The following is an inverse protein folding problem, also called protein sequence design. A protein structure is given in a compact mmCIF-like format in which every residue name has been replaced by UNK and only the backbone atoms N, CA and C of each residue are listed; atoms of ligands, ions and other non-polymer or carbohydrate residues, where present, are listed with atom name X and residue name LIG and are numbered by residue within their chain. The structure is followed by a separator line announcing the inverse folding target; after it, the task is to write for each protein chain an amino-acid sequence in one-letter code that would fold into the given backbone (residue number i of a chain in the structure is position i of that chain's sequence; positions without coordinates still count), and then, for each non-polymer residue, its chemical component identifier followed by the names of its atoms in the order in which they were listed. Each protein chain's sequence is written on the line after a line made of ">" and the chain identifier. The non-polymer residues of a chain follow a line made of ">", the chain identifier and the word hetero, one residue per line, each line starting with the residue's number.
data_IF_173435995055
#
_entry.id   IF_173435995055
#
_cell.length_a   1.000
_cell.length_b   1.000
_cell.length_c   1.000
_cell.angle_alpha   90.00
_cell.angle_beta   90.00
_cell.angle_gamma   90.00
#
_symmetry.space_group_name_H-M   'P 1'
#
loop_
_entity.id
_entity.type
_entity.pdbx_description
1 polymer ?
#
# COMPACT_ATOMS: atom_id res chain seq x y z
N UNK A 1 47.26 -33.49 -2.72
CA UNK A 1 46.74 -33.67 -3.98
C UNK A 1 46.08 -35.29 -4.48
N UNK A 2 46.85 -36.07 -4.22
CA UNK A 2 46.23 -37.99 -4.52
C UNK A 2 45.42 -38.29 -3.72
N UNK A 3 45.05 -37.80 -2.61
CA UNK A 3 43.60 -38.38 -1.78
C UNK A 3 42.34 -38.46 -2.50
N UNK A 4 42.32 -37.01 -2.72
CA UNK A 4 41.12 -36.39 -3.29
C UNK A 4 40.35 -36.60 -4.82
N UNK A 5 41.94 -36.48 -5.66
CA UNK A 5 41.59 -37.22 -7.05
C UNK A 5 41.21 -38.98 -7.02
N UNK A 6 42.07 -39.47 -6.04
CA UNK A 6 41.46 -40.48 -5.99
C UNK A 6 40.08 -40.97 -5.67
N UNK A 7 40.11 -40.34 -4.66
CA UNK A 7 38.50 -40.04 -4.66
C UNK A 7 37.42 -40.04 -5.04
N UNK A 8 37.82 -38.89 -5.93
CA UNK A 8 37.07 -38.08 -7.26
C UNK A 8 37.08 -39.45 -8.19
N UNK A 9 38.11 -40.30 -8.39
CA UNK A 9 38.23 -41.26 -9.34
C UNK A 9 37.21 -42.35 -9.05
N UNK A 10 37.25 -42.61 -7.86
CA UNK A 10 36.38 -43.97 -7.52
C UNK A 10 34.59 -43.91 -7.43
N UNK A 11 34.63 -42.44 -6.90
CA UNK A 11 33.25 -42.36 -6.97
C UNK A 11 32.78 -41.67 -8.28
N UNK A 12 32.86 -40.98 -9.20
CA UNK A 12 32.67 -40.61 -10.56
C UNK A 12 33.14 -41.03 -11.78
N UNK A 13 33.87 -41.77 -11.42
CA UNK A 13 34.57 -42.08 -12.50
C UNK A 13 35.81 -41.25 -13.37
N UNK A 14 37.36 -41.77 -13.73
CA UNK A 14 37.86 -40.76 -14.39
C UNK A 14 37.26 -40.10 -15.55
N UNK A 15 36.68 -40.46 -16.34
CA UNK A 15 36.85 -39.75 -17.82
C UNK A 15 35.13 -38.55 -17.53
N UNK A 16 34.97 -38.86 -16.08
CA UNK A 16 33.41 -37.98 -16.02
C UNK A 16 34.30 -36.57 -15.46
N UNK A 17 35.36 -37.01 -14.86
CA UNK A 17 36.10 -35.40 -13.94
C UNK A 17 36.67 -33.94 -14.78
N UNK A 18 36.07 -33.27 -14.66
CA UNK A 18 36.40 -32.22 -15.59
C UNK A 18 37.93 -31.52 -14.77
N UNK A 19 37.39 -31.24 -13.98
CA UNK A 19 39.14 -30.51 -12.97
C UNK A 19 39.20 -30.66 -11.49
N UNK A 20 39.91 -30.85 -10.96
CA UNK A 20 40.19 -30.97 -9.30
C UNK A 20 41.09 -30.19 -8.82
N UNK A 21 40.44 -28.63 -8.35
CA UNK A 21 41.40 -27.49 -8.54
C UNK A 21 41.46 -27.10 -6.40
N UNK A 22 42.85 -26.91 -6.01
CA UNK A 22 42.68 -27.03 -4.49
C UNK A 22 43.11 -25.50 -4.47
N UNK A 23 42.42 -24.36 -3.92
CA UNK A 23 42.36 -23.47 -3.52
C UNK A 23 43.10 -22.84 -1.95
N UNK A 24 44.36 -22.51 -1.81
CA UNK A 24 45.30 -22.34 -0.77
C UNK A 24 45.11 -20.64 -0.57
N UNK A 25 44.64 -19.82 -1.44
CA UNK A 25 44.75 -18.31 -1.77
C UNK A 25 43.27 -17.67 -1.28
N UNK A 26 42.45 -18.23 -0.38
CA UNK A 26 41.49 -18.12 0.35
C UNK A 26 41.48 -18.41 2.01
N UNK A 27 40.52 -17.93 2.40
CA UNK A 27 41.09 -18.06 4.51
C UNK A 27 40.66 -19.49 4.21
N UNK A 28 40.12 -20.41 3.84
CA UNK A 28 40.12 -21.91 4.40
C UNK A 28 40.82 -22.63 2.95
N UNK A 29 41.51 -23.22 3.14
CA UNK A 29 41.85 -24.44 2.15
C UNK A 29 40.89 -24.97 1.91
N UNK A 30 40.40 -25.27 0.16
CA UNK A 30 39.33 -25.96 -0.23
C UNK A 30 39.40 -26.71 -1.50
N UNK A 31 39.04 -27.45 -1.76
CA UNK A 31 39.12 -28.37 -3.28
C UNK A 31 37.91 -28.31 -4.19
N UNK A 32 37.71 -27.69 -5.26
CA UNK A 32 36.82 -27.57 -5.72
C UNK A 32 36.70 -29.05 -6.96
N UNK A 33 35.98 -29.97 -7.02
CA UNK A 33 35.72 -31.13 -7.65
C UNK A 33 34.41 -31.00 -9.29
N UNK A 34 34.84 -30.72 -9.84
CA UNK A 34 34.08 -30.46 -10.97
C UNK A 34 33.79 -31.81 -11.80
N UNK A 35 32.73 -32.27 -11.97
CA UNK A 35 32.48 -33.67 -12.93
C UNK A 35 31.41 -33.73 -13.93
N UNK A 36 31.12 -34.06 -14.70
CA UNK A 36 29.94 -34.09 -16.08
C UNK A 36 28.72 -35.58 -14.97
N UNK A 37 27.64 -36.02 -15.12
CA UNK A 37 26.94 -36.49 -14.18
C UNK A 37 26.33 -37.56 -15.41
N UNK A 38 27.31 -37.92 -16.19
CA UNK A 38 26.59 -38.37 -17.48
C UNK A 38 26.80 -40.32 -17.15
N UNK A 39 25.74 -40.41 -17.04
CA UNK A 39 25.99 -42.25 -17.12
C UNK A 39 24.66 -42.83 -18.18
N UNK A 40 25.52 -43.84 -18.83
CA UNK A 40 25.21 -44.25 -20.12
C UNK A 40 24.64 -43.59 -21.17
N UNK A 41 25.52 -42.12 -21.29
CA UNK A 41 25.39 -41.26 -22.56
C UNK A 41 23.99 -39.78 -22.02
N UNK A 42 23.65 -40.37 -20.80
CA UNK A 42 22.54 -39.62 -20.37
C UNK A 42 22.84 -38.79 -19.06
N UNK A 43 22.20 -37.42 -19.28
CA UNK A 43 22.60 -36.73 -17.33
C UNK A 43 21.94 -37.37 -16.20
N UNK A 44 22.38 -37.73 -15.53
CA UNK A 44 22.22 -38.35 -14.70
C UNK A 44 22.26 -37.91 -13.28
N UNK A 45 22.13 -36.82 -12.44
CA UNK A 45 22.78 -35.89 -11.81
C UNK A 45 21.93 -36.51 -10.42
N UNK A 46 20.74 -37.15 -10.43
CA UNK A 46 20.01 -37.73 -9.41
C UNK A 46 20.52 -39.09 -8.61
N UNK A 47 21.61 -39.52 -9.37
CA UNK A 47 22.79 -41.25 -9.27
C UNK A 47 23.32 -40.37 -7.93
N UNK A 48 23.81 -39.16 -7.62
CA UNK A 48 24.44 -38.66 -6.77
C UNK A 48 24.20 -37.66 -5.68
N UNK A 49 23.06 -36.96 -6.12
CA UNK A 49 22.61 -35.40 -5.62
C UNK A 49 20.69 -36.00 -4.89
N UNK A 50 20.83 -36.91 -5.12
CA UNK A 50 19.16 -37.61 -4.66
C UNK A 50 18.57 -37.21 -3.01
N UNK A 51 18.63 -36.14 -2.55
CA UNK A 51 18.14 -35.81 -0.97
C UNK A 51 19.61 -36.69 -0.13
N UNK A 52 19.48 -36.29 1.23
CA UNK A 52 20.35 -36.27 2.32
C UNK A 52 20.83 -37.93 2.28
N UNK A 53 19.98 -38.29 2.34
CA UNK A 53 20.83 -39.91 2.17
C UNK A 53 22.11 -39.90 1.12
N UNK A 54 21.00 -40.01 0.10
CA UNK A 54 22.78 -40.04 -1.20
C UNK A 54 23.71 -39.04 -0.47
N UNK A 55 23.47 -37.93 -0.17
CA UNK A 55 24.71 -37.03 -0.09
C UNK A 55 25.32 -37.06 1.32
N UNK A 56 24.47 -37.93 2.37
CA UNK A 56 25.17 -38.41 3.54
C UNK A 56 26.19 -39.56 2.81
N UNK A 57 25.93 -40.33 2.55
CA UNK A 57 26.43 -41.76 1.72
C UNK A 57 28.00 -41.13 0.60
N UNK A 58 27.76 -39.97 0.03
CA UNK A 58 28.89 -39.53 -0.96
C UNK A 58 29.83 -39.14 0.44
N UNK A 59 29.17 -38.04 1.13
CA UNK A 59 30.53 -37.67 2.19
C UNK A 59 30.99 -38.55 3.07
N UNK A 60 30.49 -39.61 3.39
CA UNK A 60 31.06 -41.28 4.33
C UNK A 60 32.21 -41.27 2.77
N UNK A 61 31.79 -41.72 2.08
CA UNK A 61 33.11 -42.96 0.92
C UNK A 61 34.02 -41.77 0.87
N UNK A 62 33.91 -40.28 0.27
CA UNK A 62 34.73 -38.90 0.02
C UNK A 62 35.88 -39.19 1.35
N UNK A 63 35.19 -39.10 2.49
CA UNK A 63 35.82 -38.69 3.95
C UNK A 63 36.63 -39.84 3.87
N UNK A 64 36.52 -41.91 3.78
CA UNK A 64 37.20 -43.25 3.98
C UNK A 64 38.11 -42.86 2.99
N UNK A 65 38.58 -42.40 1.50
CA UNK A 65 39.30 -41.78 0.81
C UNK A 65 40.37 -40.89 1.33
N UNK A 66 39.70 -39.89 1.33
CA UNK A 66 40.81 -38.85 1.94
C UNK A 66 41.48 -38.77 3.55
N UNK A 67 40.81 -39.48 4.43
CA UNK A 67 41.56 -39.86 5.45
C UNK A 67 42.35 -40.64 6.04
N UNK A 68 42.72 -41.51 4.30
CA UNK A 68 43.78 -42.80 4.28
C UNK A 68 45.30 -41.30 3.80
N UNK A 69 45.14 -40.20 3.42
CA UNK A 69 46.09 -39.59 2.73
C UNK A 69 46.03 -38.41 4.11
N UNK A 70 44.98 -38.09 4.64
CA UNK A 70 45.05 -37.23 5.32
C UNK A 70 43.95 -37.25 6.82
N UNK A 71 44.81 -37.85 7.79
CA UNK A 71 43.93 -37.91 8.99
C UNK A 71 42.50 -36.42 9.34
N UNK A 72 41.68 -36.76 9.37
CA UNK A 72 40.70 -36.21 9.48
C UNK A 72 39.10 -36.55 10.16
N UNK A 73 38.58 -36.19 11.45
CA UNK A 73 37.89 -36.02 12.04
C UNK A 73 36.12 -36.27 10.76
N UNK A 74 35.01 -37.33 11.05
CA UNK A 74 34.09 -36.88 10.21
C UNK A 74 33.32 -38.30 10.89
N UNK A 75 32.06 -37.74 11.48
CA UNK A 75 30.54 -38.66 12.31
C UNK A 75 30.00 -38.98 11.18
N UNK A 76 29.49 -40.05 11.13
CA UNK A 76 28.72 -41.04 10.34
C UNK A 76 27.60 -40.14 10.90
N UNK A 77 26.75 -39.47 9.60
CA UNK A 77 25.01 -38.80 10.00
C UNK A 77 25.05 -37.58 9.89
N UNK A 78 26.06 -37.03 10.73
CA UNK A 78 26.22 -35.33 10.70
C UNK A 78 25.93 -34.43 10.23
N UNK A 79 25.46 -33.90 10.28
CA UNK A 79 24.82 -32.11 9.48
C UNK A 79 25.53 -31.84 8.81
N UNK A 80 25.48 -31.90 6.89
CA UNK A 80 26.08 -30.90 6.23
C UNK A 80 26.58 -29.69 6.54
N UNK A 81 27.15 -29.28 7.90
CA UNK A 81 27.48 -28.13 8.54
C UNK A 81 26.04 -27.07 8.50
N UNK A 82 26.10 -25.88 8.54
CA UNK A 82 25.21 -25.10 8.87
C UNK A 82 24.20 -25.04 7.70
N UNK A 83 22.73 -24.34 7.64
CA UNK A 83 21.99 -24.66 6.31
C UNK A 83 22.66 -23.48 5.65
N UNK A 84 22.32 -23.86 3.84
CA UNK A 84 23.42 -22.73 2.82
C UNK A 84 22.54 -21.39 3.39
N UNK A 85 24.07 -20.62 3.35
CA UNK A 85 22.96 -19.24 3.76
C UNK A 85 23.52 -18.19 2.22
N UNK A 86 22.19 -17.81 1.21
CA UNK A 86 22.50 -17.19 0.05
C UNK A 86 23.73 -16.28 0.09
N UNK A 87 22.91 -15.55 1.16
CA UNK A 87 23.97 -13.98 1.53
C UNK A 87 25.10 -14.19 1.66
N UNK A 88 26.20 -15.44 2.14
CA UNK A 88 27.53 -15.57 2.15
C UNK A 88 27.84 -16.46 0.91
N UNK A 89 27.15 -16.02 -0.02
CA UNK A 89 27.96 -16.66 -1.65
C UNK A 89 29.25 -15.80 -1.86
N UNK A 90 30.54 -16.55 -2.90
CA UNK A 90 31.10 -15.81 -2.76
C UNK A 90 30.97 -14.69 -4.33
N UNK A 91 31.24 -13.66 -4.22
CA UNK A 91 30.86 -12.57 -5.39
C UNK A 91 29.29 -12.12 -5.09
N UNK A 92 28.60 -12.62 -3.88
CA UNK A 92 27.32 -11.97 -2.86
C UNK A 92 27.29 -10.27 -2.87
N UNK A 93 25.75 -9.95 -3.20
CA UNK A 93 25.95 -8.20 -2.45
C UNK A 93 26.74 -8.60 -1.42
N UNK A 94 26.55 -9.29 -0.20
CA UNK A 94 27.23 -9.14 0.99
C UNK A 94 28.44 -9.29 1.42
N UNK A 95 29.00 -10.34 0.35
CA UNK A 95 30.34 -10.97 0.10
C UNK A 95 31.26 -9.63 1.23
N UNK A 96 32.34 -10.32 1.25
CA UNK A 96 33.53 -9.44 1.67
C UNK A 96 34.29 -8.78 0.50
N UNK A 97 33.80 -7.61 -0.15
CA UNK A 97 34.31 -7.37 -1.41
C UNK A 97 35.91 -6.69 -1.12
N UNK A 98 36.69 -6.56 -1.79
CA UNK A 98 37.67 -5.76 -2.20
C UNK A 98 37.96 -4.75 -2.23
N UNK A 99 38.79 -4.23 -1.61
CA UNK A 99 39.17 -2.68 -1.32
C UNK A 99 38.95 -2.04 -2.91
N UNK A 100 38.31 -1.34 -3.26
CA UNK A 100 38.60 -1.27 -4.78
C UNK A 100 39.47 -0.55 -5.42
N UNK A 101 40.01 -1.07 -6.38
CA UNK A 101 41.50 -0.56 -6.72
C UNK A 101 41.84 1.09 -7.31
N UNK A 102 42.78 1.51 -7.88
CA UNK A 102 42.64 2.97 -8.23
C UNK A 102 41.91 2.75 -9.52
N UNK A 103 41.91 2.06 -10.25
CA UNK A 103 41.38 2.11 -11.60
C UNK A 103 39.92 2.27 -11.59
N UNK A 104 39.34 1.01 -10.61
CA UNK A 104 37.78 1.48 -10.11
C UNK A 104 37.20 2.48 -9.48
N UNK A 105 38.28 2.84 -7.91
CA UNK A 105 37.30 4.08 -7.93
C UNK A 105 37.56 5.27 -8.73
N UNK A 106 38.55 5.61 -9.81
CA UNK A 106 38.32 5.90 -10.87
C UNK A 106 36.81 5.67 -11.86
N UNK A 107 36.79 4.42 -12.35
CA UNK A 107 36.01 3.72 -13.00
C UNK A 107 34.35 4.53 -12.42
N UNK A 108 34.58 4.59 -10.92
CA UNK A 108 32.94 4.81 -10.32
C UNK A 108 32.68 6.52 -10.65
N UNK A 109 33.93 7.21 -10.84
CA UNK A 109 33.72 8.83 -10.93
C UNK A 109 33.42 8.94 -12.51
N UNK A 110 34.05 7.74 -13.14
CA UNK A 110 33.81 8.46 -14.71
C UNK A 110 32.25 7.59 -15.08
N UNK A 111 31.75 6.62 -14.23
CA UNK A 111 30.78 5.53 -14.97
C UNK A 111 29.20 5.93 -14.96
N UNK A 112 29.71 7.54 -14.31
CA UNK A 112 28.53 8.34 -13.54
C UNK A 112 26.93 7.54 -12.58
N UNK A 113 27.49 6.49 -12.19
CA UNK A 113 26.69 5.76 -11.44
C UNK A 113 26.11 6.40 -9.84
N UNK A 114 26.94 8.02 -9.59
CA UNK A 114 26.47 8.40 -8.49
C UNK A 114 25.26 9.58 -9.20
N UNK A 115 25.47 10.17 -10.66
CA UNK A 115 24.33 10.31 -11.53
C UNK A 115 23.10 9.64 -10.87
N UNK A 116 23.35 8.78 -12.19
CA UNK A 116 22.36 7.55 -12.12
C UNK A 116 21.62 7.24 -10.59
N UNK A 117 22.38 7.58 -9.17
CA UNK A 117 21.97 6.93 -7.90
C UNK A 117 20.85 8.47 -7.61
N UNK A 118 21.39 9.59 -7.64
CA UNK A 118 21.10 10.88 -7.70
C UNK A 118 19.42 11.10 -8.56
N UNK A 119 19.48 10.67 -9.77
CA UNK A 119 18.28 10.75 -10.75
C UNK A 119 17.18 9.79 -9.83
N UNK A 120 17.48 8.56 -9.87
CA UNK A 120 16.85 7.43 -9.25
C UNK A 120 16.14 8.00 -7.72
N UNK A 121 16.90 8.89 -7.00
CA UNK A 121 15.92 9.13 -5.69
C UNK A 121 15.54 10.57 -6.11
N UNK A 122 15.54 11.36 -6.94
CA UNK A 122 14.62 12.21 -7.53
C UNK A 122 13.65 11.92 -8.74
N UNK A 123 13.55 11.05 -9.16
CA UNK A 123 12.36 10.18 -9.54
C UNK A 123 11.54 9.78 -8.42
N UNK A 124 12.22 8.98 -7.49
CA UNK A 124 11.51 8.54 -6.25
C UNK A 124 10.99 9.30 -5.47
N UNK A 125 11.55 10.33 -5.42
CA UNK A 125 10.69 11.70 -4.61
C UNK A 125 9.42 12.72 -5.46
N UNK A 126 9.53 12.70 -6.67
CA UNK A 126 8.68 13.24 -7.62
C UNK A 126 7.93 12.08 -7.68
N UNK A 127 7.74 11.10 -7.90
CA UNK A 127 6.99 10.29 -7.61
C UNK A 127 5.61 9.93 -6.26
N UNK A 128 6.14 10.40 -5.15
CA UNK A 128 5.62 10.83 -3.75
C UNK A 128 4.78 11.97 -4.06
N UNK A 129 5.67 12.85 -4.82
CA UNK A 129 5.03 13.99 -4.36
C UNK A 129 3.34 14.24 -5.71
N UNK A 130 3.53 13.27 -6.72
CA UNK A 130 3.15 13.45 -7.59
C UNK A 130 1.49 12.55 -6.96
N UNK A 131 1.68 11.53 -6.56
CA UNK A 131 1.02 10.42 -5.22
C UNK A 131 0.16 11.58 -4.13
N UNK A 132 0.69 12.52 -3.54
CA UNK A 132 -0.04 13.23 -2.76
C UNK A 132 -0.79 14.30 -3.43
N UNK A 133 -0.23 15.15 -4.38
CA UNK A 133 -1.10 15.72 -5.31
C UNK A 133 -2.40 15.71 -5.97
N UNK A 134 -2.39 14.11 -6.32
CA UNK A 134 -3.24 13.47 -7.32
C UNK A 134 -4.73 13.21 -5.64
N UNK A 135 -3.96 12.80 -4.43
CA UNK A 135 -5.20 12.15 -3.38
C UNK A 135 -5.42 13.92 -2.93
N UNK A 136 -4.83 14.91 -3.42
CA UNK A 136 -5.24 16.04 -2.99
C UNK A 136 -6.35 16.65 -4.11
N UNK A 137 -5.99 16.36 -5.26
CA UNK A 137 -6.93 16.45 -6.26
C UNK A 137 -8.07 16.12 -6.29
N UNK A 138 -8.15 14.93 -5.96
CA UNK A 138 -9.49 14.18 -6.19
C UNK A 138 -10.49 14.30 -4.76
N UNK A 139 -9.55 14.81 -3.56
CA UNK A 139 -10.49 15.35 -2.70
C UNK A 139 -10.71 16.34 -3.09
N UNK A 140 -10.49 17.82 -3.71
CA UNK A 140 -10.68 19.04 -4.63
C UNK A 140 -12.17 18.62 -5.33
N UNK A 141 -11.82 17.67 -5.78
CA UNK A 141 -13.19 17.24 -7.08
C UNK A 141 -14.18 17.00 -6.10
N UNK A 142 -14.17 16.22 -5.55
CA UNK A 142 -15.34 15.41 -4.12
C UNK A 142 -15.80 16.32 -3.80
N UNK A 143 -15.49 17.65 -3.02
CA UNK A 143 -15.80 18.78 -2.58
C UNK A 143 -16.49 19.62 -3.47
N UNK A 144 -16.15 19.53 -4.45
CA UNK A 144 -16.42 20.78 -5.64
C UNK A 144 -17.72 19.92 -5.92
N UNK A 145 -18.00 18.57 -6.46
CA UNK A 145 -18.99 18.33 -6.52
C UNK A 145 -20.03 17.71 -5.57
N UNK A 146 -19.91 17.55 -4.29
CA UNK A 146 -20.84 18.14 -3.31
C UNK A 146 -21.43 19.13 -3.13
N UNK A 147 -20.32 20.55 -3.27
CA UNK A 147 -20.75 22.48 -3.02
C UNK A 147 -21.94 21.87 -4.64
N UNK A 148 -21.76 21.74 -5.54
CA UNK A 148 -22.77 21.84 -6.91
C UNK A 148 -23.97 20.88 -6.16
N UNK A 149 -23.98 19.71 -5.49
CA UNK A 149 -25.35 19.40 -5.22
C UNK A 149 -25.82 19.87 -4.19
N UNK A 150 -25.30 20.55 -3.21
CA UNK A 150 -26.04 21.33 -2.55
C UNK A 150 -26.56 22.56 -2.93
N UNK A 151 -25.98 23.34 -3.66
CA UNK A 151 -26.53 23.91 -4.45
C UNK A 151 -27.49 24.21 -5.25
N UNK A 152 -27.50 23.07 -6.35
CA UNK A 152 -28.74 22.28 -7.03
C UNK A 152 -30.08 22.54 -6.00
N UNK A 153 -29.63 21.45 -4.45
CA UNK A 153 -30.71 21.63 -4.02
C UNK A 153 -31.52 22.97 -3.55
N UNK A 154 -30.81 24.00 -2.94
CA UNK A 154 -30.77 24.88 -2.37
C UNK A 154 -32.11 25.49 -3.52
N UNK A 155 -31.21 25.97 -5.05
CA UNK A 155 -32.04 26.43 -5.84
C UNK A 155 -33.51 25.56 -6.31
N UNK A 156 -33.65 24.54 -6.02
CA UNK A 156 -34.63 24.00 -6.22
C UNK A 156 -35.81 24.14 -5.08
N UNK A 157 -34.82 24.23 -4.08
CA UNK A 157 -36.10 24.89 -2.85
C UNK A 157 -36.71 25.99 -2.91
N UNK A 158 -35.77 26.68 -3.42
CA UNK A 158 -35.97 28.39 -3.71
C UNK A 158 -37.32 28.32 -4.74
N UNK A 159 -36.98 27.55 -5.94
CA UNK A 159 -38.25 27.62 -6.93
C UNK A 159 -39.26 27.29 -6.29
N UNK A 160 -39.52 26.01 -5.68
CA UNK A 160 -40.71 25.62 -5.16
C UNK A 160 -41.21 26.67 -4.36
N UNK A 161 -40.30 26.75 -3.42
CA UNK A 161 -40.77 28.23 -2.36
C UNK A 161 -41.84 29.83 -3.29
N UNK A 162 -40.81 30.01 -4.48
CA UNK A 162 -41.06 31.41 -5.05
C UNK A 162 -42.70 30.87 -5.49
N UNK A 163 -42.52 29.74 -6.35
CA UNK A 163 -43.85 29.28 -7.01
C UNK A 163 -45.24 29.17 -6.31
N UNK A 164 -44.87 28.72 -4.85
CA UNK A 164 -45.71 28.71 -3.78
C UNK A 164 -46.31 30.03 -3.19
N UNK A 165 -45.38 31.38 -2.98
CA UNK A 165 -45.34 32.55 -2.73
C UNK A 165 -46.16 33.14 -3.61
N UNK A 166 -46.24 32.77 -5.41
CA UNK A 166 -46.82 33.41 -6.28
C UNK A 166 -48.68 32.86 -6.60
N UNK A 167 -48.27 31.69 -6.22
CA UNK A 167 -49.89 30.79 -6.01
C UNK A 167 -50.86 31.70 -5.01
N UNK A 168 -49.90 32.08 -3.61
CA UNK A 168 -50.39 32.38 -2.47
C UNK A 168 -50.71 34.18 -2.42
N UNK A 169 -50.08 34.79 -3.65
CA UNK A 169 -50.43 36.39 -3.62
C UNK A 169 -51.36 36.24 -5.07
N UNK A 170 -51.82 35.36 -6.07
CA UNK A 170 -52.96 35.21 -7.22
C UNK A 170 -53.96 34.71 -5.85
N UNK A 171 -54.12 34.34 -5.33
CA UNK A 171 -54.87 33.85 -4.15
C UNK A 171 -55.59 35.06 -3.25
N UNK A 172 -54.61 35.53 -2.88
CA UNK A 172 -54.75 36.85 -1.83
C UNK A 172 -55.68 38.12 -2.96
N UNK A 173 -54.77 37.95 -4.03
CA UNK A 173 -55.66 39.14 -5.01
C UNK A 173 -57.17 38.59 -5.88
N UNK A 174 -57.03 37.59 -5.72
CA UNK A 174 -58.88 37.25 -5.94
C UNK A 174 -59.33 37.44 -4.74
N UNK A 175 -59.12 36.86 -3.49
CA UNK A 175 -60.06 37.36 -2.01
C UNK A 175 -59.55 38.63 -1.90
N UNK A 176 -59.11 39.45 -2.42
CA UNK A 176 -58.83 41.30 -2.28
C UNK A 176 -60.32 41.69 -3.39
N UNK A 177 -60.12 41.16 -4.32
CA UNK A 177 -61.71 41.46 -5.26
C UNK A 177 -62.68 41.11 -5.00
N UNK A 178 -63.03 39.73 -4.09
CA UNK A 178 -64.11 39.19 -3.93
C UNK A 178 -64.70 40.40 -2.40
N UNK A 179 -63.93 40.77 -1.86
CA UNK A 179 -63.86 41.55 -0.48
C UNK A 179 -64.62 42.98 -1.44
N UNK A 180 -63.42 43.52 -2.16
CA UNK A 180 -64.46 44.72 -2.95
C UNK A 180 -65.83 44.68 -3.72
N UNK A 181 -65.83 42.79 -3.92
CA UNK A 181 -67.10 43.16 -4.70
C UNK A 181 -68.51 42.76 -3.12
N UNK A 182 -67.73 42.45 -2.29
CA UNK A 182 -68.86 42.57 -0.65
C UNK A 182 -69.07 43.64 -0.34
N UNK A 183 -67.93 44.41 -0.07
CA UNK A 183 -68.08 45.84 0.86
C UNK A 183 -69.36 46.74 0.30
N UNK A 184 -70.03 46.70 -1.15
CA UNK A 184 -71.08 47.64 -1.40
C UNK A 184 -72.94 47.16 -0.61
N UNK A 185 -71.94 45.74 -0.41
CA UNK A 185 -73.54 44.24 -0.29
C UNK A 185 -73.54 44.57 1.19
N UNK A 186 -72.70 44.84 2.02
CA UNK A 186 -72.25 45.07 3.48
C UNK A 186 -73.21 46.52 4.13
N UNK A 187 -72.79 47.69 2.84
CA UNK A 187 -72.81 48.98 3.58
C UNK A 187 -74.69 49.39 2.73
N UNK A 188 -75.11 48.18 1.71
CA UNK A 188 -76.40 48.16 2.10
C UNK A 188 -77.65 47.46 3.00
N UNK A 189 -76.60 46.46 3.55
CA UNK A 189 -77.08 46.31 4.84
C UNK A 189 -76.82 46.96 6.36
N UNK A 190 -77.10 48.21 6.36
CA UNK A 190 -76.50 48.95 7.76
C UNK A 190 -77.60 48.10 8.42
N UNK A 191 -77.05 47.48 9.44
CA UNK A 191 -78.54 47.19 11.05
C UNK A 191 -79.64 48.49 10.97
N UNK A 192 -81.04 48.08 11.35
CA UNK A 192 -81.81 49.00 11.79
C UNK A 192 -81.45 49.37 12.98
N UNK A 193 -81.15 50.56 13.73
CA UNK A 193 -81.20 51.44 15.14
C UNK A 193 -81.37 50.31 15.90
N UNK A 194 -81.01 49.64 16.40
CA UNK A 194 -81.51 49.09 18.07
C UNK A 194 -81.13 49.46 19.09
N UNK A 195 -81.73 50.40 19.61
CA UNK A 195 -81.45 51.10 21.06
C UNK A 195 -80.67 49.86 21.92
N UNK A 196 -79.89 49.73 22.27
CA UNK A 196 -78.89 48.90 23.73
C UNK A 196 -78.32 50.08 24.22
N UNK A 197 -78.64 50.81 24.43
CA UNK A 197 -78.78 51.23 26.64
C UNK A 197 -79.01 50.17 26.90
N UNK A 198 -77.77 49.22 27.67
CA UNK A 198 -78.26 48.74 28.74
C UNK A 198 -77.05 47.53 29.28
N UNK A 199 -75.92 47.02 28.54
CA UNK A 199 -75.17 46.29 28.93
C UNK A 199 -73.59 46.15 28.39
N UNK A 200 -73.34 47.27 29.11
CA UNK A 200 -71.53 48.39 28.87
C UNK A 200 -71.45 47.95 30.86
N UNK A 201 -72.03 47.69 31.74
CA UNK A 201 -71.62 47.64 32.79
C UNK A 201 -70.98 47.15 33.76
N UNK A 202 -71.04 45.49 33.19
CA UNK A 202 -70.64 44.24 33.51
C UNK A 202 -68.61 44.25 32.91
N UNK A 203 -67.86 44.51 32.57
CA UNK A 203 -67.22 44.35 32.42
C UNK A 203 -65.35 45.17 33.08
N UNK A 204 -65.36 45.54 34.12
CA UNK A 204 -64.14 45.79 34.70
C UNK A 204 -62.84 45.06 34.26
N UNK A 205 -62.05 44.98 33.58
CA UNK A 205 -60.86 44.29 33.47
C UNK A 205 -59.88 44.61 34.46
N UNK A 206 -59.87 43.00 34.85
CA UNK A 206 -58.90 42.51 36.20
C UNK A 206 -57.36 42.42 35.35
N UNK A 207 -57.00 43.57 36.29
CA UNK A 207 -55.37 43.80 35.93
C UNK A 207 -54.54 42.71 36.27
N UNK A 208 -54.18 42.46 35.41
CA UNK A 208 -52.94 40.95 35.28
C UNK A 208 -51.83 41.66 35.41
N UNK A 209 -51.01 41.31 36.40
CA UNK A 209 -49.58 41.40 36.82
C UNK A 209 -48.60 41.35 36.66
N UNK A 210 -47.53 42.20 35.71
CA UNK A 210 -46.30 41.50 35.16
C UNK A 210 -45.58 40.61 35.77
N UNK A 211 -45.28 39.08 35.12
CA UNK A 211 -44.35 38.13 35.36
C UNK A 211 -42.96 38.65 35.33
N UNK A 212 -41.92 38.77 36.40
CA UNK A 212 -40.79 39.03 36.50
C UNK A 212 -39.78 38.20 35.36
N UNK A 213 -39.14 38.09 34.60
CA UNK A 213 -38.31 37.63 33.99
C UNK A 213 -36.88 37.15 35.15
N UNK A 214 -36.23 36.11 34.61
CA UNK A 214 -35.42 35.49 35.50
C UNK A 214 -34.20 36.06 34.90
N UNK A 215 -33.71 36.55 35.89
CA UNK A 215 -31.94 36.77 35.80
C UNK A 215 -31.00 36.06 35.61
N UNK A 216 -29.58 36.05 34.89
CA UNK A 216 -28.56 35.79 34.75
C UNK A 216 -28.38 34.09 35.23
#
# INVERSE_FOLDING_TARGET
>A
MAGVKEAAIAEFGKERIISVDLHTDESTPHVHVVFTPIVDGKLKQKQWLNGHKAVGFLREKLHAHVNKHIECTYEKGAPGGAPHDPSKAAGGVNGPKPEPGFIEKTADKLSGRTLIQQLKATISSLNDQIQVMFSRLKSAEKRAADELNLREKAIKKMHETRELAEKQKQEIEVLQQKIVALTPKIEAKKPVESNFSGILDHMKPATLAPKTAPKV
#
